data_IF_396750738839
#
_entry.id   IF_396750738839
#
_cell.length_a   1.000
_cell.length_b   1.000
_cell.length_c   1.000
_cell.angle_alpha   90.00
_cell.angle_beta   90.00
_cell.angle_gamma   90.00
#
_symmetry.space_group_name_H-M   'P 1'
#
loop_
_entity.id
_entity.type
_entity.pdbx_description
1 polymer ?
#
# COMPACT_ATOMS: atom_id res chain seq x y z
N UNK A 1 -33.16 24.30 11.97
CA UNK A 1 -32.61 23.50 10.95
C UNK A 1 -31.21 22.86 10.84
N UNK A 2 -31.40 20.99 10.96
CA UNK A 2 -30.21 20.87 10.92
C UNK A 2 -29.82 20.30 9.95
N UNK A 3 -28.36 21.00 9.57
CA UNK A 3 -27.72 21.34 8.19
C UNK A 3 -27.30 19.39 7.97
N UNK A 4 -27.08 19.41 6.78
CA UNK A 4 -27.41 17.88 5.88
C UNK A 4 -25.83 17.36 5.75
N UNK A 5 -25.50 16.62 6.83
CA UNK A 5 -24.01 16.06 6.81
C UNK A 5 -23.34 16.02 5.90
N UNK A 6 -22.23 16.95 5.77
CA UNK A 6 -21.55 17.09 4.22
C UNK A 6 -21.20 15.35 4.05
N UNK A 7 -21.19 14.94 2.41
CA UNK A 7 -20.45 13.74 2.14
C UNK A 7 -19.10 13.72 2.96
N UNK A 8 -18.99 12.51 3.70
CA UNK A 8 -17.77 12.11 4.00
C UNK A 8 -17.22 11.89 3.74
N UNK A 9 -15.72 12.37 4.00
CA UNK A 9 -14.28 12.69 3.07
C UNK A 9 -13.78 11.48 3.38
N UNK A 10 -14.18 10.12 2.32
CA UNK A 10 -14.08 9.44 2.09
C UNK A 10 -11.98 9.03 1.93
N UNK A 11 -11.71 8.51 2.60
CA UNK A 11 -10.13 8.21 2.67
C UNK A 11 -10.08 6.48 2.82
N UNK A 12 -9.23 6.15 2.33
CA UNK A 12 -8.55 5.12 2.88
C UNK A 12 -7.32 4.28 3.72
N UNK A 13 -7.05 3.64 3.94
CA UNK A 13 -6.17 2.82 4.30
C UNK A 13 -5.40 1.77 4.18
N UNK A 14 -4.42 2.16 3.11
CA UNK A 14 -3.64 0.63 3.00
C UNK A 14 -2.35 0.49 3.38
N UNK A 15 -2.33 -1.37 3.71
CA UNK A 15 -1.28 -1.21 4.91
C UNK A 15 -1.27 -2.56 5.25
N UNK A 16 0.23 -3.03 5.99
CA UNK A 16 0.82 -4.21 6.02
C UNK A 16 1.31 -4.67 7.36
N UNK A 17 1.23 -5.53 7.56
CA UNK A 17 1.65 -5.72 9.23
C UNK A 17 2.98 -7.10 8.78
N UNK A 18 3.49 -6.85 9.80
CA UNK A 18 4.68 -8.15 9.12
C UNK A 18 4.16 -8.94 10.30
N UNK A 19 4.42 -10.17 9.89
CA UNK A 19 3.95 -11.31 9.84
C UNK A 19 4.44 -12.05 11.41
N UNK A 20 5.86 -11.65 11.97
CA UNK A 20 6.39 -12.20 12.80
C UNK A 20 6.54 -11.48 14.16
N UNK A 21 6.15 -9.86 13.86
CA UNK A 21 6.66 -9.00 14.79
C UNK A 21 5.28 -8.44 15.53
N UNK A 22 4.56 -8.25 14.07
CA UNK A 22 2.67 -7.64 14.16
C UNK A 22 3.62 -5.90 14.08
N UNK A 23 4.48 -5.49 13.44
CA UNK A 23 4.49 -4.15 13.21
C UNK A 23 4.13 -3.90 11.94
N UNK A 24 3.29 -2.69 12.02
CA UNK A 24 2.08 -2.20 11.38
C UNK A 24 2.87 -1.03 10.80
N UNK A 25 2.70 -0.68 9.31
CA UNK A 25 2.66 0.46 7.98
C UNK A 25 1.44 0.84 7.73
N UNK A 26 0.72 1.77 7.66
CA UNK A 26 -0.20 2.28 7.24
C UNK A 26 -0.22 3.67 6.76
N UNK A 27 -0.38 3.74 5.26
CA UNK A 27 -0.51 4.98 4.32
C UNK A 27 -2.14 5.62 4.40
N UNK A 28 -2.40 6.75 4.56
CA UNK A 28 -3.82 7.24 4.27
C UNK A 28 -3.89 7.78 2.77
N UNK A 29 -4.53 7.37 2.19
CA UNK A 29 -5.06 8.31 0.60
C UNK A 29 -6.65 8.50 0.26
N UNK A 30 -6.85 9.29 -0.60
CA UNK A 30 -8.23 9.34 -1.14
C UNK A 30 -8.79 8.75 -1.89
N UNK A 31 -7.91 8.04 -2.72
CA UNK A 31 -7.95 6.91 -3.20
C UNK A 31 -7.49 5.49 -3.15
N UNK A 32 -8.19 4.54 -3.75
CA UNK A 32 -7.77 3.13 -3.35
C UNK A 32 -6.84 2.26 -4.90
N UNK A 33 -6.38 3.32 -5.63
CA UNK A 33 -5.40 3.07 -6.52
C UNK A 33 -4.45 2.26 -6.55
N UNK A 34 -3.68 2.07 -8.08
CA UNK A 34 -2.17 1.20 -8.46
C UNK A 34 -1.62 2.20 -7.66
N UNK A 35 -1.24 3.51 -8.32
CA UNK A 35 -0.51 4.31 -7.97
C UNK A 35 -0.12 4.79 -6.11
N UNK A 36 -1.39 4.70 -5.57
CA UNK A 36 -1.17 4.26 -3.90
C UNK A 36 -0.55 2.93 -3.38
N UNK A 37 -0.57 2.24 -4.04
CA UNK A 37 -0.41 0.93 -3.43
C UNK A 37 1.32 0.82 -4.52
N UNK A 38 2.05 1.22 -5.24
CA UNK A 38 3.25 1.32 -5.49
C UNK A 38 3.73 2.78 -4.21
N UNK A 39 3.21 3.37 -3.81
CA UNK A 39 3.99 4.56 -3.24
C UNK A 39 3.90 3.81 -1.45
N UNK A 40 2.99 2.92 -1.40
CA UNK A 40 2.99 2.51 -0.27
C UNK A 40 3.85 1.16 -0.03
N UNK A 41 4.29 0.22 -0.94
CA UNK A 41 5.52 -0.57 -1.51
C UNK A 41 7.18 0.25 -1.46
N UNK A 42 7.15 1.23 -2.02
CA UNK A 42 7.95 2.41 -2.10
C UNK A 42 8.64 2.55 -0.86
N UNK A 43 7.66 2.79 0.12
CA UNK A 43 7.35 3.31 1.66
C UNK A 43 7.89 1.81 2.70
N UNK A 44 7.60 0.82 1.99
CA UNK A 44 8.09 -0.59 2.84
C UNK A 44 9.73 -1.35 2.55
N UNK A 45 10.11 -0.74 1.59
CA UNK A 45 11.64 -0.81 0.89
C UNK A 45 12.58 0.48 1.77
N UNK A 46 11.95 1.57 1.88
CA UNK A 46 12.61 3.10 2.67
C UNK A 46 12.90 2.39 3.93
N UNK A 47 12.05 1.79 4.43
CA UNK A 47 11.84 1.11 5.68
C UNK A 47 12.64 0.28 6.42
N UNK A 48 12.28 -1.19 5.20
CA UNK A 48 13.48 -2.21 5.67
C UNK A 48 14.42 -2.16 4.22
N UNK A 49 15.23 -1.35 4.52
CA UNK A 49 16.65 -1.10 3.60
C UNK A 49 16.79 -2.37 3.09
N UNK A 50 17.49 -3.23 4.11
CA UNK A 50 18.37 -4.47 3.89
C UNK A 50 17.52 -5.37 4.29
N UNK A 51 16.41 -5.68 4.03
CA UNK A 51 15.63 -6.91 4.57
C UNK A 51 14.99 -7.72 2.81
N UNK A 52 14.76 -8.66 2.99
CA UNK A 52 13.94 -9.12 1.48
C UNK A 52 12.38 -9.34 2.52
N UNK A 53 11.60 -8.49 1.70
CA UNK A 53 10.37 -8.36 1.89
C UNK A 53 9.27 -9.19 1.10
N UNK A 54 8.91 -10.30 2.02
CA UNK A 54 7.25 -11.06 1.22
C UNK A 54 5.92 -10.70 1.12
N UNK A 55 6.13 -10.38 -0.07
CA UNK A 55 4.56 -9.76 -0.12
C UNK A 55 3.67 -11.14 0.04
N UNK A 56 2.63 -10.89 0.86
CA UNK A 56 1.15 -11.56 0.60
C UNK A 56 -0.22 -10.77 0.35
N UNK A 57 -0.98 -10.60 -0.32
CA UNK A 57 -1.69 -9.78 -0.86
C UNK A 57 -3.01 -10.31 -1.39
N UNK A 58 -4.07 -10.15 -0.84
CA UNK A 58 -5.84 -10.67 -1.20
C UNK A 58 -5.47 -10.43 -2.82
N UNK A 59 -6.29 -11.44 -3.79
CA UNK A 59 -6.32 -11.70 -4.90
C UNK A 59 -7.73 -10.90 -5.32
N UNK A 60 -7.07 -9.45 -6.05
CA UNK A 60 -7.96 -8.88 -7.03
C UNK A 60 -7.31 -8.65 -8.12
N UNK A 61 -7.41 -8.72 -9.48
CA UNK A 61 -7.32 -8.52 -10.30
C UNK A 61 -6.99 -6.86 -10.80
N UNK A 62 -6.49 -6.18 -9.57
CA UNK A 62 -6.47 -5.11 -9.77
C UNK A 62 -4.68 -4.68 -9.74
N UNK A 63 -3.98 -6.02 -9.92
CA UNK A 63 -2.78 -5.65 -10.04
C UNK A 63 -1.82 -6.38 -10.73
N UNK A 64 -1.88 -6.88 -12.04
CA UNK A 64 -1.84 -7.07 -13.66
C UNK A 64 -1.74 -5.75 -14.25
N UNK A 65 -0.66 -4.71 -13.42
CA UNK A 65 -0.46 -3.66 -14.12
C UNK A 65 1.13 -2.98 -14.32
N UNK A 66 1.97 -2.48 -15.13
CA UNK A 66 3.15 -2.47 -15.22
C UNK A 66 3.85 -1.49 -13.80
N UNK A 67 3.03 -0.61 -13.48
CA UNK A 67 3.53 0.49 -11.90
C UNK A 67 3.87 0.01 -10.67
N UNK A 68 3.00 -1.75 -10.12
CA UNK A 68 3.55 -2.21 -9.47
C UNK A 68 4.45 -3.37 -9.97
N UNK A 69 4.58 -3.47 -11.02
CA UNK A 69 5.40 -4.60 -11.44
C UNK A 69 7.07 -3.81 -11.70
N UNK A 70 6.83 -2.41 -11.84
CA UNK A 70 7.61 -1.78 -11.92
C UNK A 70 8.77 -1.69 -10.25
N UNK A 71 7.91 -1.76 -9.22
CA UNK A 71 8.62 -1.39 -8.06
C UNK A 71 8.80 -3.09 -7.35
N UNK A 72 8.05 -3.97 -7.66
CA UNK A 72 8.38 -5.17 -7.88
C UNK A 72 9.98 -5.58 -8.47
N UNK A 73 10.12 -5.37 -10.01
CA UNK A 73 11.49 -5.26 -10.68
C UNK A 73 12.71 -4.66 -10.02
N UNK A 74 12.38 -3.59 -9.68
CA UNK A 74 13.41 -2.39 -8.81
C UNK A 74 13.79 -2.86 -7.78
N UNK A 75 12.83 -3.42 -6.69
CA UNK A 75 13.78 -4.44 -5.51
C UNK A 75 13.95 -5.69 -5.96
N UNK A 76 13.64 -6.53 -6.98
CA UNK A 76 14.39 -7.84 -6.97
C UNK A 76 15.96 -7.50 -7.48
N UNK A 77 16.65 -8.42 -6.29
CA UNK A 77 18.32 -8.15 -6.55
C UNK A 77 18.77 -7.22 -5.50
N UNK A 78 18.17 -6.11 -4.47
CA UNK A 78 18.50 -5.63 -3.81
C UNK A 78 18.07 -6.38 -2.07
#
# INVERSE_FOLDING_TARGET
MIPTPGQSYRRYGIGGVDYHTGETVVIVRRHKRRCEIAQFLELLLEKHPHETIYVTWDNVNTHEDEEVEAVVRAAAGR
#
